data_IF_496024076147
#
_entry.id   IF_496024076147
#
_cell.length_a   1.000
_cell.length_b   1.000
_cell.length_c   1.000
_cell.angle_alpha   90.00
_cell.angle_beta   90.00
_cell.angle_gamma   90.00
#
_symmetry.space_group_name_H-M   'P 1'
#
loop_
_entity.id
_entity.type
_entity.pdbx_description
1 polymer ?
#
# COMPACT_ATOMS: atom_id res chain seq x y z
N UNK A 1 -2.68 13.44 8.39
CA UNK A 1 -3.96 13.25 9.03
C UNK A 1 -3.88 11.79 9.75
N UNK A 2 -3.77 11.83 11.32
CA UNK A 2 -3.75 10.79 11.89
C UNK A 2 -4.82 10.08 12.20
N UNK A 3 -4.81 8.88 11.42
CA UNK A 3 -6.55 7.92 11.70
C UNK A 3 -6.49 7.39 13.11
N UNK A 4 -7.38 7.86 13.89
CA UNK A 4 -7.32 7.13 15.72
C UNK A 4 -7.72 5.38 15.82
N UNK A 5 -6.60 4.89 16.14
CA UNK A 5 -6.49 3.22 16.38
C UNK A 5 -5.25 2.69 15.20
N UNK A 6 -4.79 3.48 14.35
CA UNK A 6 -4.21 3.42 12.90
C UNK A 6 -2.82 3.79 13.53
N UNK A 7 -1.63 3.18 13.80
CA UNK A 7 -0.08 3.90 13.84
C UNK A 7 0.66 3.12 13.01
N UNK A 8 1.14 4.58 12.50
CA UNK A 8 1.98 4.32 10.98
C UNK A 8 3.36 4.67 11.60
N UNK A 9 4.19 3.88 11.13
CA UNK A 9 5.95 3.93 11.80
C UNK A 9 6.71 3.39 10.33
N UNK A 10 7.72 3.49 10.89
CA UNK A 10 8.72 3.03 9.79
C UNK A 10 8.98 1.44 9.68
N UNK A 11 9.28 0.84 8.77
CA UNK A 11 8.81 -0.64 9.20
C UNK A 11 10.70 -0.86 8.86
N UNK A 12 10.93 -1.93 9.51
CA UNK A 12 11.95 -2.54 9.89
C UNK A 12 11.93 -4.26 9.55
N UNK A 13 13.35 -4.17 9.24
CA UNK A 13 13.83 -5.84 8.94
C UNK A 13 12.94 -6.90 9.55
N UNK A 14 12.89 -6.30 10.57
CA UNK A 14 11.45 -7.92 11.66
C UNK A 14 10.82 -7.61 11.43
N UNK A 15 9.68 -6.59 10.91
CA UNK A 15 8.32 -6.39 10.13
C UNK A 15 8.72 -7.06 9.26
N UNK A 16 9.69 -7.90 8.19
CA UNK A 16 9.31 -8.58 7.12
C UNK A 16 8.64 -9.53 6.88
N UNK A 17 9.02 -10.53 7.99
CA UNK A 17 7.79 -11.84 7.74
C UNK A 17 6.68 -11.37 8.19
N UNK A 18 5.94 -10.63 8.73
CA UNK A 18 4.29 -10.11 8.54
C UNK A 18 3.96 -9.49 7.47
N UNK A 19 4.72 -8.62 7.00
CA UNK A 19 4.31 -7.93 5.75
C UNK A 19 4.49 -9.25 4.77
N UNK A 20 5.00 -10.00 4.73
CA UNK A 20 4.85 -11.42 3.91
C UNK A 20 4.00 -11.93 4.09
N UNK A 21 3.42 -12.10 5.46
CA UNK A 21 2.50 -12.95 5.32
C UNK A 21 0.91 -12.58 5.04
N UNK A 22 1.25 -10.65 5.20
CA UNK A 22 -0.05 -10.18 5.01
C UNK A 22 0.13 -10.33 3.50
N UNK A 23 1.02 -10.13 2.72
CA UNK A 23 0.95 -9.95 1.35
C UNK A 23 0.46 -11.20 0.01
N UNK A 24 0.77 -12.38 1.09
CA UNK A 24 0.30 -13.62 0.85
C UNK A 24 -0.95 -13.73 0.71
N UNK A 25 -1.37 -12.97 2.17
CA UNK A 25 -2.86 -13.54 2.66
C UNK A 25 -3.87 -12.56 1.13
N UNK A 26 -3.30 -11.12 0.76
CA UNK A 26 -4.08 -10.18 -0.09
C UNK A 26 -3.79 -10.63 -1.46
N UNK A 27 -2.29 -10.68 -2.08
CA UNK A 27 -2.22 -11.40 -3.29
C UNK A 27 -1.71 -13.00 -3.90
N UNK A 28 -1.88 -13.38 -2.74
CA UNK A 28 -1.36 -14.95 -2.87
C UNK A 28 -0.07 -15.56 -3.04
N UNK A 29 1.43 -13.74 -2.89
CA UNK A 29 2.57 -14.41 -3.08
C UNK A 29 3.03 -13.00 -2.58
N UNK A 30 4.39 -13.12 -1.87
CA UNK A 30 5.18 -12.23 -1.20
C UNK A 30 5.77 -11.07 -2.22
N UNK A 31 6.17 -10.32 -1.34
CA UNK A 31 7.75 -9.31 -2.35
C UNK A 31 8.30 -8.76 -1.59
N UNK A 32 9.00 -10.00 -0.89
CA UNK A 32 9.64 -9.42 0.20
C UNK A 32 11.41 -8.44 0.03
N UNK A 33 11.57 -8.57 -1.73
CA UNK A 33 12.84 -8.22 -2.10
C UNK A 33 12.75 -6.47 -2.12
N UNK A 34 11.79 -6.03 -2.63
CA UNK A 34 11.34 -4.74 -2.84
C UNK A 34 10.86 -4.34 -1.21
N UNK A 35 10.49 -5.00 -0.31
CA UNK A 35 10.06 -4.23 0.31
C UNK A 35 11.37 -4.10 1.56
N UNK A 36 12.28 -4.99 1.63
CA UNK A 36 13.92 -4.89 2.06
C UNK A 36 14.61 -3.66 1.35
N UNK A 37 14.47 -3.59 0.18
CA UNK A 37 15.17 -2.22 -0.76
C UNK A 37 14.40 -1.53 -0.35
N UNK A 38 13.23 -1.03 0.33
CA UNK A 38 12.36 -0.13 0.54
C UNK A 38 13.31 0.49 2.02
N UNK A 39 12.99 -0.51 2.67
CA UNK A 39 13.62 -0.37 4.45
C UNK A 39 14.68 -0.09 4.56
N UNK A 40 15.64 -0.77 3.48
CA UNK A 40 17.40 -0.01 3.60
C UNK A 40 17.37 1.32 2.80
N UNK A 41 15.97 1.54 1.52
CA UNK A 41 15.90 3.47 1.64
C UNK A 41 15.28 3.94 2.56
N UNK A 42 14.73 3.47 3.97
CA UNK A 42 13.93 4.56 4.54
C UNK A 42 12.81 4.67 4.07
N UNK A 43 12.30 4.10 2.80
CA UNK A 43 10.85 4.32 2.47
C UNK A 43 9.40 3.93 3.00
N UNK A 44 10.19 2.59 3.63
CA UNK A 44 9.02 1.89 3.69
C UNK A 44 8.40 2.04 5.69
N UNK A 45 6.63 1.81 5.22
CA UNK A 45 6.31 2.14 6.72
C UNK A 45 5.38 0.80 6.64
N UNK A 46 4.78 0.75 7.72
CA UNK A 46 4.10 -0.03 8.12
C UNK A 46 2.82 0.77 9.22
N UNK A 47 1.63 -0.15 9.02
CA UNK A 47 0.42 0.11 9.90
C UNK A 47 0.19 -0.82 10.95
N UNK A 48 0.27 -0.30 12.27
CA UNK A 48 0.03 -1.32 13.58
C UNK A 48 -1.23 -1.19 13.53
N UNK A 49 -1.92 -1.79 14.40
CA UNK A 49 -3.42 -1.92 15.27
C UNK A 49 -3.65 -3.72 16.00
N UNK A 50 -3.59 -3.17 17.29
CA UNK A 50 -3.86 -4.07 17.89
C UNK A 50 -2.35 -4.94 18.44
N UNK A 51 -1.61 -4.29 18.33
CA UNK A 51 -0.14 -5.22 17.65
C UNK A 51 0.39 -6.52 16.92
N UNK A 52 -0.31 -5.61 15.47
CA UNK A 52 -0.38 -6.73 14.11
C UNK A 52 -0.32 -5.62 12.88
N UNK A 53 0.78 -5.83 12.26
CA UNK A 53 0.76 -5.18 10.94
C UNK A 53 -0.60 -5.63 10.05
N UNK A 54 -1.24 -4.93 9.92
CA UNK A 54 -2.19 -4.34 9.55
C UNK A 54 -2.01 -3.89 7.59
N UNK A 55 -0.98 -3.21 7.60
CA UNK A 55 -0.73 -2.85 5.86
C UNK A 55 0.79 -2.45 6.16
N UNK A 56 1.54 -2.29 5.09
CA UNK A 56 2.52 -1.80 4.64
C UNK A 56 2.72 -1.33 3.38
N UNK A 57 3.78 -0.21 3.15
CA UNK A 57 4.09 0.13 1.82
C UNK A 57 5.78 0.08 1.60
N UNK A 58 5.92 0.15 0.40
CA UNK A 58 7.65 0.50 0.04
C UNK A 58 7.84 2.25 -0.17
N UNK A 59 6.40 2.72 -0.74
CA UNK A 59 6.22 3.64 -0.63
C UNK A 59 4.85 4.36 -1.24
N UNK A 60 3.91 5.64 -1.05
CA UNK A 60 2.70 5.67 -1.20
C UNK A 60 3.20 6.87 -3.10
N UNK A 61 3.22 5.87 -3.77
CA UNK A 61 3.88 6.54 -5.17
C UNK A 61 3.65 5.86 -6.00
N UNK A 62 4.17 6.34 -7.14
CA UNK A 62 3.71 5.68 -8.64
C UNK A 62 4.99 4.02 -8.91
N UNK A 63 5.79 3.67 -8.13
CA UNK A 63 6.54 2.98 -8.10
C UNK A 63 6.88 1.93 -6.76
N UNK A 64 5.86 2.89 -5.53
CA UNK A 64 5.45 1.88 -4.57
C UNK A 64 4.33 1.24 -4.58
N UNK A 65 4.38 0.25 -4.09
CA UNK A 65 3.23 -0.62 -3.70
C UNK A 65 3.18 -0.87 -2.17
N UNK A 66 1.93 -0.75 -1.73
CA UNK A 66 1.01 -1.28 -0.75
C UNK A 66 -0.07 -2.36 -0.38
N UNK A 67 0.20 -2.97 0.32
CA UNK A 67 -0.77 -4.12 0.76
C UNK A 67 -1.00 -3.75 2.38
N UNK A 68 -2.68 -3.80 2.48
CA UNK A 68 -3.32 -4.03 3.48
C UNK A 68 -4.73 -4.72 3.38
N UNK A 69 -4.62 -5.35 4.76
CA UNK A 69 -6.37 -5.59 5.31
C UNK A 69 -7.37 -5.13 4.93
N UNK A 70 -7.52 -3.40 5.20
CA UNK A 70 -8.87 -2.85 4.81
C UNK A 70 -8.60 -1.58 3.87
N UNK A 71 -9.32 -0.85 3.74
CA UNK A 71 -8.91 0.77 3.25
C UNK A 71 -8.92 1.67 3.98
N UNK A 72 -9.21 1.45 5.58
CA UNK A 72 -8.94 2.53 6.44
C UNK A 72 -7.34 2.33 6.69
N UNK A 73 -6.35 1.28 6.49
CA UNK A 73 -4.94 0.54 6.31
C UNK A 73 -4.72 1.36 5.59
N UNK A 74 -5.31 1.65 4.15
CA UNK A 74 -4.64 2.47 2.98
C UNK A 74 -4.72 3.60 3.74
N UNK A 75 -6.05 3.96 3.95
CA UNK A 75 -5.86 5.83 4.45
C UNK A 75 -5.12 6.14 4.83
N UNK A 76 -4.79 5.53 6.16
CA UNK A 76 -3.51 5.91 7.52
C UNK A 76 -2.45 5.82 6.72
N UNK A 77 -1.84 5.11 5.72
CA UNK A 77 -0.39 4.99 4.82
C UNK A 77 -0.68 6.43 4.00
N UNK A 78 -1.45 6.79 3.34
CA UNK A 78 -2.07 7.52 2.41
C UNK A 78 -1.89 9.01 3.12
N UNK A 79 -2.10 8.97 4.22
CA UNK A 79 -2.82 10.45 5.39
C UNK A 79 -1.31 10.54 5.50
N UNK A 80 -0.21 9.87 6.18
CA UNK A 80 0.99 9.89 6.35
C UNK A 80 1.84 10.07 5.73
N UNK A 81 1.81 10.41 4.17
CA UNK A 81 2.76 10.43 3.34
C UNK A 81 3.31 11.83 3.86
N UNK A 82 4.26 12.13 3.52
CA UNK A 82 4.57 13.82 3.54
C UNK A 82 4.40 14.68 1.85
N UNK A 83 4.94 12.89 1.00
CA UNK A 83 4.74 13.44 -0.45
C UNK A 83 4.14 12.62 -0.95
N UNK A 84 3.44 12.51 -1.85
CA UNK A 84 3.53 11.50 -3.36
C UNK A 84 4.73 11.46 -4.04
N UNK A 85 5.19 10.63 -4.62
CA UNK A 85 6.36 10.37 -5.08
C UNK A 85 5.67 10.76 -6.45
N UNK A 86 6.75 10.91 -7.74
CA UNK A 86 6.77 11.39 -9.06
C UNK A 86 4.63 11.74 -9.43
N UNK A 87 4.49 11.01 -9.73
CA UNK A 87 2.84 11.54 -10.78
C UNK A 87 2.12 10.62 -9.58
N UNK A 88 2.17 10.42 -8.49
CA UNK A 88 0.96 9.88 -7.08
C UNK A 88 1.51 8.43 -7.02
N UNK A 89 0.26 7.69 -6.37
CA UNK A 89 -0.13 6.73 -6.51
C UNK A 89 -0.95 5.73 -7.11
N UNK A 90 -1.14 4.96 -7.14
CA UNK A 90 -1.76 4.42 -7.71
C UNK A 90 -3.08 2.88 -7.14
N UNK A 91 -3.81 3.69 -7.32
CA UNK A 91 -5.75 3.29 -7.11
C UNK A 91 -6.23 2.12 -7.75
N UNK A 92 -6.23 1.16 -7.48
CA UNK A 92 -7.34 0.00 -8.42
C UNK A 92 -8.68 1.01 -8.55
N UNK A 93 -9.32 0.63 -9.82
CA UNK A 93 -10.58 1.63 -10.31
C UNK A 93 -11.85 1.43 -9.56
N UNK A 94 -11.77 0.19 -9.31
CA UNK A 94 -12.82 -0.84 -8.68
C UNK A 94 -13.09 -1.08 -7.06
N UNK A 95 -12.01 -0.23 -6.04
CA UNK A 95 -12.39 0.53 -5.33
C UNK A 95 -12.42 1.56 -4.95
N UNK A 96 -14.32 1.89 -5.10
CA UNK A 96 -14.58 3.25 -5.57
C UNK A 96 -14.68 3.90 -3.85
N UNK A 97 -14.90 3.14 -2.96
CA UNK A 97 -14.54 3.68 -1.44
C UNK A 97 -12.80 4.37 -0.86
N UNK A 98 -12.30 3.90 -1.52
CA UNK A 98 -10.67 4.49 -1.61
C UNK A 98 -10.71 5.72 -2.23
N UNK A 99 -10.90 5.60 -3.60
CA UNK A 99 -10.87 6.59 -4.49
C UNK A 99 -12.19 7.87 -4.28
N UNK A 100 -13.22 7.71 -3.58
CA UNK A 100 -14.11 8.77 -3.01
C UNK A 100 -13.86 9.73 -2.02
N UNK A 101 -13.05 8.47 -0.68
CA UNK A 101 -11.96 9.48 0.19
C UNK A 101 -11.14 10.15 -0.53
N UNK A 102 -10.58 9.13 -1.22
CA UNK A 102 -9.28 10.68 -1.86
C UNK A 102 -9.57 11.87 -2.47
N UNK A 103 -11.12 11.97 -3.13
CA UNK A 103 -11.24 13.26 -3.81
C UNK A 103 -12.16 14.04 -2.60
N UNK A 104 -12.53 13.42 -1.56
CA UNK A 104 -12.74 14.21 -0.23
C UNK A 104 -12.06 14.96 0.30
N UNK A 105 -10.69 14.60 0.21
CA UNK A 105 -9.44 14.93 0.47
C UNK A 105 -8.95 16.04 -0.53
N UNK A 106 -9.11 16.40 -1.88
CA UNK A 106 -8.60 17.13 -2.91
C UNK A 106 -8.14 16.15 -3.90
N UNK A 107 -7.75 15.31 -3.64
CA UNK A 107 -7.18 14.53 -4.56
C UNK A 107 -7.56 14.59 -6.30
N UNK A 108 -7.10 14.14 -7.43
CA UNK A 108 -7.59 13.67 -8.79
C UNK A 108 -6.97 12.66 -9.61
N UNK A 109 -7.71 12.36 -10.42
CA UNK A 109 -7.35 11.55 -11.46
C UNK A 109 -5.96 12.34 -12.17
N UNK A 110 -4.87 12.00 -12.49
CA UNK A 110 -3.79 12.18 -13.56
C UNK A 110 -4.34 11.63 -15.07
N UNK A 111 -4.19 10.34 -14.52
CA UNK A 111 -3.92 9.33 -15.63
C UNK A 111 -4.48 8.09 -15.43
N UNK A 112 -4.52 7.09 -16.39
CA UNK A 112 -5.71 5.92 -15.89
C UNK A 112 -5.09 4.56 -16.54
N UNK A 113 -4.63 3.36 -15.72
CA UNK A 113 -3.53 2.54 -16.44
C UNK A 113 -4.46 1.32 -16.93
N UNK A 114 -3.80 0.50 -17.53
CA UNK A 114 -5.08 -1.04 -17.62
C UNK A 114 -4.11 -1.98 -16.90
N UNK A 115 -4.16 -2.45 -15.88
CA UNK A 115 -3.55 -3.92 -15.33
C UNK A 115 -3.80 -5.10 -16.27
N UNK A 116 -2.82 -5.48 -16.52
CA UNK A 116 -2.63 -6.94 -17.63
C UNK A 116 -2.45 -8.01 -16.81
N UNK A 117 -3.01 -9.50 -17.49
CA UNK A 117 -2.63 -10.36 -16.67
C UNK A 117 -1.90 -11.15 -17.83
N UNK A 118 -0.94 -11.86 -17.86
CA UNK A 118 -1.04 -13.55 -18.80
C UNK A 118 -0.97 -14.73 -17.83
N UNK A 119 -2.12 -15.40 -18.00
CA UNK A 119 -2.30 -16.40 -16.81
C UNK A 119 -2.91 -16.53 -16.11
N UNK A 120 -2.61 -17.19 -14.67
CA UNK A 120 -3.70 -16.90 -13.36
C UNK A 120 -3.00 -16.07 -12.55
N UNK A 121 -4.22 -14.83 -12.57
CA UNK A 121 -4.15 -13.98 -11.81
C UNK A 121 -5.48 -14.00 -10.36
N UNK A 122 -4.73 -13.67 -9.35
CA UNK A 122 -5.51 -13.75 -8.16
C UNK A 122 -5.89 -12.16 -7.87
N UNK A 123 -6.92 -11.98 -7.70
CA UNK A 123 -7.82 -10.78 -7.41
C UNK A 123 -7.31 -10.41 -5.70
N UNK A 124 -6.78 -9.11 -5.71
CA UNK A 124 -6.27 -8.90 -4.17
C UNK A 124 -7.95 -9.01 -3.30
N UNK A 125 -7.60 -9.80 -2.14
CA UNK A 125 -8.70 -10.30 -1.27
C UNK A 125 -8.21 -9.27 0.06
N UNK A 126 -7.83 -7.88 -0.25
CA UNK A 126 -7.69 -6.77 0.90
C UNK A 126 -7.36 -5.74 0.08
N UNK A 127 -7.01 -4.30 0.71
CA UNK A 127 -6.82 -3.26 0.03
C UNK A 127 -5.33 -3.24 -0.64
N UNK A 128 -5.23 -2.58 -2.10
CA UNK A 128 -3.94 -2.64 -1.86
C UNK A 128 -3.85 -1.06 -2.89
N UNK A 129 -2.24 -0.86 -3.12
CA UNK A 129 -2.29 0.31 -4.06
C UNK A 129 -1.36 -0.57 -5.07
N UNK A 130 -1.16 0.04 -6.16
CA UNK A 130 -0.55 -0.69 -7.09
C UNK A 130 0.76 -0.09 -7.57
N UNK A 131 2.11 -0.83 -8.40
CA UNK A 131 2.83 -0.01 -8.72
C UNK A 131 3.56 -0.27 -10.00
N UNK A 132 3.94 0.47 -10.97
CA UNK A 132 4.46 0.02 -11.75
C UNK A 132 6.36 -0.43 -11.83
N UNK A 133 7.01 -0.81 -10.99
CA UNK A 133 8.15 -0.91 -10.62
C UNK A 133 8.41 -2.35 -10.15
N UNK A 134 9.53 -2.83 -9.74
CA UNK A 134 9.55 -4.42 -9.60
C UNK A 134 11.22 -4.04 -8.88
#
# INVERSE_FOLDING_TARGET
>A
MQISGFDVRAAHEADLADCDKLCLQVHGHDRSGELRDAIAHGSAKVVERDGQITAYTTDVGFTGHSVAVSNEDLMALIADANAFSWNGFLVPLRNAELLRWCFDHGLRVVYMLNLMALGYYQEPRGSCLASIGY
#
